data_IF_127181448292
#
_entry.id   IF_127181448292
#
_cell.length_a   1.000
_cell.length_b   1.000
_cell.length_c   1.000
_cell.angle_alpha   90.00
_cell.angle_beta   90.00
_cell.angle_gamma   90.00
#
_symmetry.space_group_name_H-M   'P 1'
#
loop_
_entity.id
_entity.type
_entity.pdbx_description
1 polymer ?
#
# COMPACT_ATOMS: atom_id res chain seq x y z
N UNK A 1 -27.26 33.89 -31.47
CA UNK A 1 -26.34 34.52 -32.66
C UNK A 1 -25.16 33.69 -32.92
N UNK A 2 -25.36 33.12 -33.96
CA UNK A 2 -24.41 31.81 -34.30
C UNK A 2 -23.03 32.14 -34.58
N UNK A 3 -22.19 30.70 -34.44
CA UNK A 3 -20.91 30.64 -34.65
C UNK A 3 -20.05 31.49 -35.38
N UNK A 4 -18.54 30.90 -35.14
CA UNK A 4 -17.50 30.58 -36.16
C UNK A 4 -16.17 29.72 -34.89
N UNK A 5 -16.31 27.94 -35.34
CA UNK A 5 -15.71 27.66 -36.32
C UNK A 5 -14.36 28.12 -37.20
N UNK A 6 -13.35 27.45 -36.88
CA UNK A 6 -12.48 27.34 -37.64
C UNK A 6 -11.62 25.93 -37.03
N UNK A 7 -11.54 24.77 -38.71
CA UNK A 7 -10.66 24.10 -38.92
C UNK A 7 -9.90 22.76 -37.87
N UNK A 8 -9.68 21.65 -37.91
CA UNK A 8 -10.05 20.79 -39.10
C UNK A 8 -9.00 20.96 -40.56
N UNK A 9 -8.15 20.28 -40.67
CA UNK A 9 -7.27 19.42 -41.81
C UNK A 9 -6.07 19.27 -41.26
N UNK A 10 -5.62 17.89 -41.50
CA UNK A 10 -4.43 17.73 -42.45
C UNK A 10 -4.52 15.67 -41.81
N UNK A 11 -5.43 15.15 -43.66
CA UNK A 11 -5.73 14.50 -43.86
C UNK A 11 -4.79 14.18 -45.72
N UNK A 12 -3.99 13.54 -45.50
CA UNK A 12 -3.60 13.11 -46.32
C UNK A 12 -2.05 12.91 -46.93
N UNK A 13 -1.88 11.16 -47.26
CA UNK A 13 -2.11 11.06 -48.56
C UNK A 13 -2.02 9.72 -48.70
N UNK A 14 -3.00 8.45 -49.09
CA UNK A 14 -3.16 7.56 -49.99
C UNK A 14 -2.65 7.25 -51.58
N UNK A 15 -1.65 6.19 -52.01
CA UNK A 15 -2.37 5.78 -53.32
C UNK A 15 -1.29 4.78 -53.50
N UNK A 16 -1.38 4.02 -54.57
CA UNK A 16 -1.02 2.45 -54.32
C UNK A 16 -0.06 1.58 -55.13
N UNK A 17 0.43 0.32 -55.23
CA UNK A 17 0.45 -0.65 -56.39
C UNK A 17 1.86 -0.89 -56.61
N UNK A 18 2.23 -2.10 -56.35
CA UNK A 18 2.89 -2.80 -56.93
C UNK A 18 2.37 -4.40 -56.92
N UNK A 19 1.67 -4.91 -57.28
CA UNK A 19 2.07 -6.71 -57.25
C UNK A 19 3.12 -7.39 -58.34
N UNK A 20 4.09 -7.56 -57.67
CA UNK A 20 4.96 -8.83 -58.27
C UNK A 20 4.69 -10.35 -58.00
N UNK A 21 4.01 -11.80 -58.43
CA UNK A 21 4.58 -12.90 -57.88
C UNK A 21 5.96 -13.44 -58.45
N UNK A 22 6.51 -13.79 -57.85
CA UNK A 22 7.45 -15.28 -58.18
C UNK A 22 7.87 -16.10 -56.89
N UNK A 23 7.60 -17.08 -57.22
CA UNK A 23 8.32 -17.92 -56.06
C UNK A 23 8.88 -18.73 -56.85
N UNK A 24 10.60 -19.57 -56.16
CA UNK A 24 10.90 -19.78 -54.90
C UNK A 24 12.00 -20.15 -55.48
N UNK A 25 12.91 -20.96 -54.11
CA UNK A 25 14.01 -21.63 -53.86
C UNK A 25 15.46 -21.07 -53.51
N UNK A 26 15.26 -21.37 -52.85
CA UNK A 26 17.10 -21.45 -52.17
C UNK A 26 16.50 -21.71 -50.33
N UNK A 27 16.62 -23.78 -49.97
CA UNK A 27 16.62 -23.48 -48.56
C UNK A 27 18.05 -23.60 -47.84
N UNK A 28 18.07 -22.56 -46.79
CA UNK A 28 18.92 -22.53 -45.90
C UNK A 28 18.28 -22.60 -44.40
N UNK A 29 18.62 -23.64 -44.03
CA UNK A 29 18.38 -23.80 -42.59
C UNK A 29 19.29 -23.13 -41.52
N UNK A 30 18.65 -22.08 -40.94
CA UNK A 30 19.32 -21.29 -39.94
C UNK A 30 18.28 -21.81 -39.28
N UNK A 31 19.23 -22.23 -38.23
CA UNK A 31 19.05 -22.66 -36.54
C UNK A 31 18.63 -21.26 -36.02
N UNK A 32 17.66 -20.61 -35.90
CA UNK A 32 17.71 -19.28 -34.64
C UNK A 32 17.20 -20.26 -34.08
N UNK A 33 18.13 -20.07 -32.63
CA UNK A 33 17.59 -19.76 -31.28
C UNK A 33 17.13 -18.92 -30.76
N UNK A 34 15.67 -19.17 -30.73
CA UNK A 34 15.36 -18.01 -29.81
C UNK A 34 15.92 -18.05 -28.32
N UNK A 35 15.89 -16.68 -28.24
CA UNK A 35 16.42 -16.60 -27.02
C UNK A 35 15.19 -16.70 -26.10
N UNK A 36 15.20 -17.45 -25.06
CA UNK A 36 14.65 -17.48 -23.88
C UNK A 36 14.44 -16.58 -22.79
N UNK A 37 14.05 -15.23 -23.01
CA UNK A 37 13.60 -14.29 -22.58
C UNK A 37 13.37 -14.96 -21.33
N UNK A 38 13.51 -14.94 -20.10
CA UNK A 38 12.88 -15.60 -18.86
C UNK A 38 12.49 -14.13 -18.43
N UNK A 39 11.63 -13.11 -18.76
CA UNK A 39 11.00 -12.42 -18.29
C UNK A 39 10.54 -12.60 -16.82
N UNK A 40 11.54 -12.19 -15.70
CA UNK A 40 10.98 -12.07 -14.49
C UNK A 40 9.81 -11.20 -14.32
N UNK A 41 8.49 -12.02 -14.29
CA UNK A 41 7.51 -11.65 -13.83
C UNK A 41 8.30 -10.36 -12.30
N UNK A 42 7.76 -9.00 -12.26
CA UNK A 42 8.21 -7.82 -11.05
C UNK A 42 7.41 -8.97 -10.02
N UNK A 43 7.99 -8.88 -9.33
CA UNK A 43 7.83 -9.30 -7.46
C UNK A 43 6.56 -8.92 -7.36
N UNK A 44 5.53 -9.18 -6.80
CA UNK A 44 4.27 -8.42 -6.54
C UNK A 44 4.81 -7.28 -5.38
N UNK A 45 5.81 -7.92 -4.32
CA UNK A 45 6.11 -7.10 -3.65
C UNK A 45 7.24 -6.04 -4.14
N UNK A 46 7.17 -5.69 -5.09
CA UNK A 46 8.41 -4.28 -5.67
C UNK A 46 8.16 -2.87 -5.47
N UNK A 47 9.09 -2.64 -4.74
CA UNK A 47 9.11 -0.79 -4.35
C UNK A 47 8.02 -0.98 -2.89
N UNK A 48 7.83 -2.41 -2.12
CA UNK A 48 7.72 -2.28 -0.56
C UNK A 48 9.03 -1.94 0.01
N UNK A 49 9.16 -1.33 0.98
CA UNK A 49 10.07 -0.90 1.96
C UNK A 49 9.56 -0.97 3.36
N UNK A 50 10.62 -2.19 4.45
CA UNK A 50 10.23 -1.59 5.62
C UNK A 50 11.72 -0.98 6.55
N UNK A 51 12.15 -0.17 5.66
CA UNK A 51 13.16 0.73 6.03
C UNK A 51 12.63 1.34 7.14
N UNK A 52 13.58 1.31 8.71
CA UNK A 52 12.82 2.17 9.58
C UNK A 52 11.97 1.75 10.52
N UNK A 53 11.48 0.43 10.49
CA UNK A 53 11.17 -0.21 11.34
C UNK A 53 11.93 -1.00 12.13
N UNK A 54 11.98 -1.26 13.72
CA UNK A 54 12.60 -1.88 14.87
C UNK A 54 12.83 -3.24 14.14
N UNK A 55 14.21 -4.12 14.08
CA UNK A 55 14.44 -5.04 14.71
C UNK A 55 13.48 -6.24 14.89
N UNK A 56 12.83 -5.80 16.15
CA UNK A 56 12.11 -7.01 16.62
C UNK A 56 10.75 -6.88 16.46
N UNK A 57 9.98 -5.44 15.57
CA UNK A 57 8.92 -5.20 15.35
C UNK A 57 8.67 -5.84 13.66
N UNK A 58 9.81 -6.49 13.10
CA UNK A 58 9.18 -7.35 12.37
C UNK A 58 8.94 -8.59 11.87
N UNK A 59 7.81 -8.92 11.03
CA UNK A 59 7.14 -10.09 11.06
C UNK A 59 7.33 -11.24 9.94
N UNK A 60 7.77 -10.62 9.14
CA UNK A 60 8.35 -11.31 8.12
C UNK A 60 7.49 -11.50 7.45
N UNK A 61 6.71 -10.85 6.94
CA UNK A 61 5.48 -10.46 5.71
C UNK A 61 5.79 -9.25 5.38
N UNK A 62 6.52 -8.97 3.77
CA UNK A 62 6.67 -7.90 3.26
C UNK A 62 5.73 -6.85 3.21
N UNK A 63 4.17 -7.01 2.79
CA UNK A 63 3.47 -6.03 3.14
C UNK A 63 3.18 -5.03 4.45
N UNK A 64 2.91 -5.87 5.80
CA UNK A 64 2.60 -5.89 7.07
C UNK A 64 3.98 -5.21 7.23
N UNK A 65 5.29 -5.93 7.43
CA UNK A 65 6.48 -5.03 7.88
C UNK A 65 6.42 -3.62 7.08
N UNK A 66 6.43 -3.42 5.76
CA UNK A 66 6.22 -1.97 5.26
C UNK A 66 4.96 -0.75 5.35
N UNK A 67 3.93 -1.73 5.92
CA UNK A 67 2.99 -0.85 6.31
C UNK A 67 3.23 -0.43 7.74
N UNK A 68 3.99 -1.17 8.48
CA UNK A 68 4.50 -0.97 9.83
C UNK A 68 5.72 -0.06 10.01
N UNK A 69 7.01 -0.05 8.91
CA UNK A 69 7.32 0.94 8.80
C UNK A 69 6.89 2.53 8.30
N UNK A 70 5.81 2.42 7.89
CA UNK A 70 5.47 3.74 7.02
C UNK A 70 4.93 4.37 8.38
N UNK A 71 3.85 3.26 9.29
CA UNK A 71 3.67 3.82 10.60
C UNK A 71 4.23 4.43 11.45
N UNK A 72 5.41 3.73 12.01
CA UNK A 72 6.62 4.11 12.61
C UNK A 72 7.20 5.90 11.85
N UNK A 73 7.24 6.07 10.77
CA UNK A 73 7.73 7.37 10.00
C UNK A 73 6.88 8.38 10.28
N UNK A 74 5.83 8.13 9.93
CA UNK A 74 4.35 8.74 10.24
C UNK A 74 4.16 9.41 12.13
N UNK A 75 4.42 8.59 12.82
CA UNK A 75 4.21 8.91 13.97
C UNK A 75 5.69 9.48 14.54
N UNK A 76 6.80 9.24 14.11
CA UNK A 76 8.04 9.70 14.33
C UNK A 76 7.83 11.79 13.66
N UNK A 77 7.10 11.79 12.37
CA UNK A 77 7.09 12.60 11.84
C UNK A 77 5.81 13.67 12.92
N UNK A 78 4.77 13.28 13.29
CA UNK A 78 4.09 13.84 14.12
C UNK A 78 4.63 14.45 15.37
N UNK A 79 5.65 13.13 15.75
CA UNK A 79 5.50 13.59 17.49
C UNK A 79 7.07 15.07 16.91
N UNK A 80 7.82 15.15 15.82
CA UNK A 80 9.00 16.14 15.68
C UNK A 80 7.84 17.10 14.73
N UNK A 81 6.95 17.26 14.95
CA UNK A 81 6.32 18.21 14.34
C UNK A 81 6.41 19.84 15.21
N UNK A 82 6.73 20.97 14.82
CA UNK A 82 6.27 22.49 15.06
C UNK A 82 4.92 22.51 15.77
N UNK A 83 4.40 23.05 16.11
CA UNK A 83 2.96 23.70 16.68
C UNK A 83 2.25 24.06 15.50
N UNK A 84 2.82 24.70 14.23
CA UNK A 84 1.97 24.98 13.28
C UNK A 84 1.82 23.41 12.09
N UNK A 85 3.08 22.38 12.22
CA UNK A 85 2.97 21.49 11.37
C UNK A 85 2.22 20.10 12.13
N UNK A 86 2.04 20.31 13.59
CA UNK A 86 1.67 19.04 14.09
C UNK A 86 0.39 18.51 13.45
N UNK A 87 -1.12 19.14 13.22
CA UNK A 87 -2.11 19.03 12.41
C UNK A 87 -1.94 18.11 11.71
N UNK A 88 -0.91 18.70 10.48
CA UNK A 88 -1.07 18.02 9.39
C UNK A 88 -0.19 16.66 9.37
N UNK A 89 0.67 16.49 10.32
CA UNK A 89 1.55 15.43 10.38
C UNK A 89 1.06 14.31 11.03
N UNK A 90 -0.48 14.25 12.26
CA UNK A 90 -1.08 14.01 12.94
C UNK A 90 -2.82 13.18 12.25
N UNK A 91 -2.83 13.97 11.13
CA UNK A 91 -3.52 13.32 10.04
C UNK A 91 -3.62 13.16 8.93
N UNK A 92 -1.95 12.90 8.18
CA UNK A 92 -1.24 11.96 7.71
C UNK A 92 -0.67 10.40 8.26
N UNK A 93 -0.72 10.60 9.73
CA UNK A 93 -0.93 9.27 10.59
C UNK A 93 -1.92 8.51 10.86
N UNK A 94 -3.08 9.33 11.13
CA UNK A 94 -4.27 8.79 10.72
C UNK A 94 -4.83 8.02 9.59
N UNK A 95 -4.77 8.80 8.96
CA UNK A 95 -5.10 8.21 7.20
C UNK A 95 -4.20 6.86 7.05
N UNK A 96 -2.88 7.47 7.07
CA UNK A 96 -2.47 5.87 6.82
C UNK A 96 -2.73 4.70 7.88
N UNK A 97 -2.67 5.17 9.32
CA UNK A 97 -3.18 4.13 10.14
C UNK A 97 -4.83 3.82 9.65
N UNK A 98 -5.77 3.83 9.41
CA UNK A 98 -6.91 3.66 8.91
C UNK A 98 -6.63 2.71 7.77
N UNK A 99 -5.85 2.97 6.95
CA UNK A 99 -5.61 2.91 5.71
C UNK A 99 -4.95 0.77 5.95
N UNK A 100 -3.91 1.23 6.88
CA UNK A 100 -3.54 -0.01 7.30
C UNK A 100 -4.49 -0.93 7.86
N UNK A 101 -4.93 -0.87 8.91
CA UNK A 101 -6.04 -1.51 9.70
C UNK A 101 -7.06 -1.73 8.55
N UNK A 102 -7.66 -1.15 8.00
CA UNK A 102 -8.93 -1.61 6.72
C UNK A 102 -8.22 -3.02 6.10
N UNK A 103 -6.91 -2.81 5.78
CA UNK A 103 -6.12 -3.95 4.57
C UNK A 103 -5.93 -5.31 5.82
N UNK A 104 -5.62 -5.56 7.45
CA UNK A 104 -5.49 -6.42 8.06
C UNK A 104 -7.12 -6.16 8.35
N UNK A 105 -8.18 -5.98 8.56
CA UNK A 105 -9.35 -6.71 8.61
C UNK A 105 -9.82 -7.10 7.84
N UNK A 106 -9.38 -6.65 6.46
CA UNK A 106 -9.72 -7.33 4.81
C UNK A 106 -9.10 -8.54 5.15
N UNK A 107 -8.23 -9.17 5.30
CA UNK A 107 -7.36 -10.42 5.80
C UNK A 107 -7.70 -11.13 6.80
N UNK A 108 -7.93 -10.45 7.61
CA UNK A 108 -8.71 -11.44 8.90
C UNK A 108 -10.15 -11.95 8.73
N UNK A 109 -10.84 -11.20 7.78
CA UNK A 109 -11.91 -11.84 7.31
C UNK A 109 -11.80 -12.92 6.15
N UNK A 110 -11.19 -12.67 5.33
CA UNK A 110 -10.95 -13.30 4.14
C UNK A 110 -10.53 -15.01 4.80
N UNK A 111 -9.47 -14.73 5.76
CA UNK A 111 -8.63 -16.34 6.29
C UNK A 111 -9.61 -16.61 7.28
N UNK A 112 -10.66 -16.43 7.32
CA UNK A 112 -11.59 -16.46 8.63
C UNK A 112 -10.85 -16.68 9.92
N UNK A 113 -10.05 -15.40 10.73
CA UNK A 113 -9.00 -15.51 11.61
C UNK A 113 -10.20 -15.81 12.81
N UNK A 114 -10.00 -16.53 13.94
CA UNK A 114 -11.17 -16.59 15.24
C UNK A 114 -11.10 -15.22 15.90
N UNK A 115 -9.64 -14.88 16.37
CA UNK A 115 -9.55 -13.57 16.83
C UNK A 115 -9.86 -12.48 16.61
N UNK A 116 -10.70 -11.97 15.49
CA UNK A 116 -10.61 -11.18 14.40
C UNK A 116 -11.08 -9.87 15.27
N UNK A 117 -12.41 -10.19 15.95
CA UNK A 117 -12.93 -8.93 16.83
C UNK A 117 -12.66 -8.62 18.05
N UNK A 118 -11.87 -9.09 18.50
CA UNK A 118 -11.05 -8.69 19.70
C UNK A 118 -9.26 -7.08 18.85
N UNK A 119 -9.38 -8.06 17.65
CA UNK A 119 -8.53 -7.19 16.78
C UNK A 119 -8.95 -5.99 16.48
N UNK A 120 -10.12 -6.05 15.55
CA UNK A 120 -10.53 -4.59 14.58
C UNK A 120 -11.30 -3.91 16.11
N UNK A 121 -11.39 -4.64 17.34
CA UNK A 121 -11.95 -3.61 18.57
C UNK A 121 -10.87 -2.56 19.05
N UNK A 122 -9.58 -3.21 19.15
CA UNK A 122 -8.14 -2.03 19.20
C UNK A 122 -8.02 -1.54 18.67
N UNK A 123 -7.93 -1.61 17.00
CA UNK A 123 -8.23 -0.35 15.83
C UNK A 123 -9.09 0.57 16.12
N UNK A 124 -10.82 0.53 16.24
CA UNK A 124 -11.51 1.07 16.20
C UNK A 124 -11.31 2.36 17.42
N UNK A 125 -10.78 1.06 18.71
CA UNK A 125 -10.56 2.51 20.16
C UNK A 125 -9.77 3.33 19.59
N UNK A 126 -8.73 3.21 18.93
CA UNK A 126 -6.91 3.45 19.01
C UNK A 126 -7.22 4.87 17.98
N UNK A 127 -8.45 4.46 16.72
CA UNK A 127 -8.70 5.21 15.81
C UNK A 127 -9.89 6.37 15.94
N UNK A 128 -10.79 6.02 17.11
CA UNK A 128 -11.65 6.73 17.46
C UNK A 128 -11.27 8.00 18.67
N UNK A 129 -10.34 7.41 19.51
CA UNK A 129 -9.37 8.26 20.50
C UNK A 129 -8.40 9.22 19.80
N UNK A 130 -7.84 8.70 18.59
CA UNK A 130 -7.17 9.74 17.75
C UNK A 130 -7.88 10.78 17.42
N UNK A 131 -9.05 10.51 16.43
CA UNK A 131 -9.95 11.19 15.98
C UNK A 131 -10.38 12.22 17.26
N UNK A 132 -11.16 11.92 18.13
CA UNK A 132 -11.12 12.90 19.66
C UNK A 132 -10.17 13.90 19.65
N UNK A 133 -8.45 13.85 20.10
CA UNK A 133 -8.14 14.00 20.32
C UNK A 133 -7.60 14.94 19.20
N UNK A 134 -7.73 15.07 17.68
CA UNK A 134 -7.51 15.54 16.20
C UNK A 134 -8.52 16.69 15.92
N UNK A 135 -9.68 16.30 16.92
CA UNK A 135 -10.90 17.44 17.00
C UNK A 135 -10.43 18.80 17.68
N UNK A 136 -10.41 17.91 19.51
CA UNK A 136 -10.11 19.15 20.21
C UNK A 136 -8.39 20.09 19.83
N UNK A 137 -7.53 19.33 19.12
CA UNK A 137 -6.25 20.08 18.76
C UNK A 137 -6.81 21.13 17.66
N UNK A 138 -7.85 20.88 16.51
CA UNK A 138 -7.95 21.59 15.59
C UNK A 138 -8.95 22.83 16.01
N UNK A 139 -10.10 22.17 17.03
CA UNK A 139 -10.95 23.39 16.99
C UNK A 139 -10.58 24.40 18.66
N UNK A 140 -10.27 23.54 19.46
CA UNK A 140 -10.18 23.87 20.58
C UNK A 140 -8.12 24.38 21.13
N UNK A 141 -7.51 23.98 20.33
CA UNK A 141 -5.79 24.03 20.16
C UNK A 141 -5.35 23.54 21.43
N UNK A 142 -5.79 22.45 21.68
CA UNK A 142 -5.47 21.53 22.64
C UNK A 142 -4.19 20.33 22.16
N UNK A 143 -3.05 21.20 21.71
CA UNK A 143 -1.64 20.39 21.38
C UNK A 143 -0.92 19.35 22.39
N UNK A 144 -1.35 20.30 23.50
CA UNK A 144 -0.79 19.26 25.06
C UNK A 144 -1.24 17.97 25.02
N UNK A 145 -2.96 17.39 24.48
CA UNK A 145 -3.49 16.09 24.26
C UNK A 145 -2.82 15.20 23.09
N UNK A 146 -2.44 16.30 21.89
CA UNK A 146 -2.39 15.64 20.68
C UNK A 146 -0.65 15.74 20.86
N UNK A 147 0.11 15.65 21.64
CA UNK A 147 1.29 15.82 21.95
C UNK A 147 1.61 14.55 22.87
N UNK A 148 0.51 14.30 23.62
CA UNK A 148 0.71 12.99 25.13
C UNK A 148 -0.17 11.83 24.14
N UNK A 149 -0.77 11.84 23.40
CA UNK A 149 -0.88 10.78 22.44
C UNK A 149 0.07 10.57 21.60
N UNK A 150 0.20 11.28 20.52
CA UNK A 150 1.55 10.56 19.98
C UNK A 150 2.78 10.26 20.78
N UNK A 151 2.94 10.78 22.11
CA UNK A 151 4.25 9.62 22.45
C UNK A 151 3.87 8.84 23.30
N UNK A 152 2.76 8.29 23.72
CA UNK A 152 2.18 7.11 24.03
C UNK A 152 1.64 6.37 22.75
N UNK A 153 1.47 6.40 21.80
CA UNK A 153 1.19 5.30 20.70
C UNK A 153 1.91 4.51 20.25
N UNK A 154 4.04 5.06 20.27
CA UNK A 154 4.56 3.80 20.22
C UNK A 154 4.78 2.83 21.03
N UNK A 155 4.47 2.76 22.21
CA UNK A 155 4.36 1.68 23.18
C UNK A 155 3.05 0.78 23.22
N UNK A 156 1.86 1.54 22.34
CA UNK A 156 0.72 0.88 22.25
C UNK A 156 0.89 -0.22 21.10
N UNK A 157 1.89 0.50 19.60
CA UNK A 157 2.12 0.02 18.84
C UNK A 157 3.01 -1.22 19.21
N UNK A 158 4.09 -0.76 19.68
CA UNK A 158 5.21 -2.01 19.99
C UNK A 158 4.39 -3.48 20.52
N UNK A 159 3.30 -3.25 21.49
CA UNK A 159 2.79 -4.29 22.29
C UNK A 159 1.48 -4.66 21.28
N UNK A 160 1.11 -4.30 20.19
CA UNK A 160 0.18 -4.91 19.57
C UNK A 160 0.70 -5.46 18.39
N UNK A 161 2.14 -5.10 17.89
CA UNK A 161 2.28 -6.18 16.88
C UNK A 161 3.44 -7.18 17.37
N UNK A 162 3.87 -7.37 18.60
CA UNK A 162 3.81 -8.52 19.06
C UNK A 162 2.87 -9.43 19.80
N UNK A 163 1.54 -8.66 19.46
CA UNK A 163 1.05 -9.73 20.21
C UNK A 163 0.11 -10.21 19.08
N UNK A 164 -1.02 -8.83 18.35
CA UNK A 164 -1.93 -9.46 17.63
C UNK A 164 -1.80 -9.70 16.32
N UNK A 165 -0.61 -8.70 15.91
CA UNK A 165 -0.22 -8.94 14.65
C UNK A 165 0.17 -9.98 14.17
N UNK A 166 1.16 -10.05 14.94
CA UNK A 166 2.11 -11.73 15.08
C UNK A 166 1.55 -12.96 14.98
N UNK A 167 -0.20 -13.06 15.68
CA UNK A 167 -0.96 -13.86 15.88
C UNK A 167 -1.14 -13.97 14.12
N UNK A 168 -1.74 -13.10 14.12
CA UNK A 168 -2.47 -12.69 12.45
C UNK A 168 -1.34 -13.05 11.50
N UNK A 169 -0.24 -12.90 11.58
CA UNK A 169 1.09 -13.04 10.63
C UNK A 169 1.10 -14.59 10.17
N UNK A 170 0.96 -15.49 12.06
CA UNK A 170 1.63 -16.17 11.99
C UNK A 170 0.61 -17.94 11.40
N UNK A 171 -1.26 -17.09 11.56
CA UNK A 171 -1.95 -17.98 10.71
C UNK A 171 -2.07 -17.75 9.56
N UNK A 172 -1.65 -16.52 8.63
CA UNK A 172 -1.42 -16.12 7.42
C UNK A 172 -0.33 -17.09 6.94
N UNK A 173 0.48 -17.60 7.36
CA UNK A 173 1.60 -18.12 7.11
C UNK A 173 1.15 -19.81 7.07
N UNK A 174 0.70 -20.13 8.45
CA UNK A 174 0.41 -21.47 8.55
C UNK A 174 -0.97 -21.82 7.57
N UNK A 175 -1.37 -21.17 6.62
CA UNK A 175 -2.49 -21.15 6.27
C UNK A 175 -2.58 -20.98 4.19
N UNK A 176 -1.05 -21.06 4.41
CA UNK A 176 -0.68 -20.46 3.04
C UNK A 176 -1.35 -19.28 1.97
N UNK A 177 -1.82 -18.10 3.38
CA UNK A 177 -2.63 -17.31 2.73
C UNK A 177 -1.37 -16.20 2.06
N UNK A 178 -1.57 -15.80 1.16
CA UNK A 178 -0.62 -14.41 0.49
C UNK A 178 -1.41 -13.46 -0.15
N UNK A 179 -0.87 -12.40 -0.43
CA UNK A 179 -1.51 -11.41 -0.50
C UNK A 179 -1.34 -11.12 -2.46
N UNK A 180 -0.61 -11.92 -2.80
CA UNK A 180 -0.35 -12.30 -4.11
C UNK A 180 -1.52 -13.23 -4.65
N UNK A 181 -2.20 -14.20 -4.15
CA UNK A 181 -2.67 -15.66 -4.26
C UNK A 181 -4.19 -15.37 -3.32
N UNK A 182 -4.21 -13.98 -3.15
CA UNK A 182 -5.78 -14.03 -2.20
C UNK A 182 -7.10 -15.43 -3.07
N UNK A 183 -7.73 -15.64 -2.72
CA UNK A 183 -8.56 -17.13 -3.03
C UNK A 183 -9.23 -16.32 -4.11
N UNK A 184 -9.51 -17.42 -5.53
CA UNK A 184 -10.77 -16.61 -6.46
C UNK A 184 -12.19 -16.48 -5.86
N UNK A 185 -12.58 -14.87 -6.16
CA UNK A 185 -13.80 -14.36 -6.18
C UNK A 185 -14.97 -15.25 -6.12
#
# INVERSE_FOLDING_TARGET
>A
MTATDTRLSDLASMTPFATTSATPSATTTATTSMPTSTAVSPSPYEGLSSEGLPADLHLDEPVTDATHAEFVQLLAAAVAADDEGFLAAFDAWIDHTRYHFQQEEQWMEAMAFGPRGCHAGEHQQVLAIAEAIRTAVADDGRLDLGRRLAGELSGWFDHHVKSMDAMMVSHMKANGFSLVEGPPA
#
